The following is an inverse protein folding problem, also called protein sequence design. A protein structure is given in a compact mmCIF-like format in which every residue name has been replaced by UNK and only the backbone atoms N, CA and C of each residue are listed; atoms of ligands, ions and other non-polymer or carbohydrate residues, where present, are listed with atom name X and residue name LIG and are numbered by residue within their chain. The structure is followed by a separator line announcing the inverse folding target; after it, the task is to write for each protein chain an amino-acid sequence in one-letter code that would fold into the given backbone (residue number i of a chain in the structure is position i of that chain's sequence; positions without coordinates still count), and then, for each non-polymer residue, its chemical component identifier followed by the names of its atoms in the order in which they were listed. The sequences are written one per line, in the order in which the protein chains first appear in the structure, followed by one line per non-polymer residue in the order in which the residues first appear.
data_IF_993649038719
#
_entry.id   IF_993649038719
#
_cell.length_a   1.000
_cell.length_b   1.000
_cell.length_c   1.000
_cell.angle_alpha   90.00
_cell.angle_beta   90.00
_cell.angle_gamma   90.00
#
_symmetry.space_group_name_H-M   'P 1'
#
loop_
_entity.id
_entity.type
_entity.pdbx_description
1 polymer ?
#
# COMPACT_ATOMS: atom_id res chain seq x y z
N UNK A 1 -34.40 -28.64 86.16
CA UNK A 1 -33.75 -30.15 86.07
C UNK A 1 -33.34 -30.92 84.16
N UNK A 2 -32.08 -30.93 84.44
CA UNK A 2 -31.13 -31.23 82.93
C UNK A 2 -31.58 -30.06 82.10
N UNK A 3 -30.40 -30.01 81.49
CA UNK A 3 -29.15 -30.24 80.64
C UNK A 3 -28.92 -30.86 79.24
N UNK A 4 -28.03 -30.36 78.72
CA UNK A 4 -27.30 -30.17 77.35
C UNK A 4 -27.77 -29.84 75.98
N UNK A 5 -27.45 -28.72 75.45
CA UNK A 5 -26.77 -28.61 74.25
C UNK A 5 -26.65 -29.87 73.58
N UNK A 6 -26.65 -29.57 72.25
CA UNK A 6 -25.86 -29.28 71.24
C UNK A 6 -26.19 -28.83 69.80
N UNK A 7 -25.22 -27.87 69.39
CA UNK A 7 -25.23 -27.66 67.48
C UNK A 7 -24.57 -28.51 67.39
N UNK A 8 -24.83 -28.70 65.65
CA UNK A 8 -23.89 -29.04 65.08
C UNK A 8 -24.56 -30.83 63.75
N UNK A 9 -24.19 -30.00 62.54
CA UNK A 9 -24.64 -30.78 61.54
C UNK A 9 -25.94 -31.66 60.99
N UNK A 10 -26.69 -30.48 60.50
CA UNK A 10 -27.16 -30.97 59.00
C UNK A 10 -27.13 -30.68 58.08
N UNK A 11 -25.91 -30.60 57.53
CA UNK A 11 -25.05 -30.67 55.74
C UNK A 11 -23.88 -31.38 55.83
N UNK A 12 -24.80 -32.47 56.43
CA UNK A 12 -23.36 -33.73 56.22
C UNK A 12 -24.41 -35.08 55.82
N UNK A 13 -25.16 -34.78 55.07
CA UNK A 13 -25.66 -36.09 53.76
C UNK A 13 -25.31 -36.09 52.57
N UNK A 14 -23.98 -36.52 52.03
CA UNK A 14 -24.41 -36.98 50.25
C UNK A 14 -23.71 -36.10 49.42
N UNK A 15 -22.51 -35.33 49.66
CA UNK A 15 -21.84 -35.00 48.43
C UNK A 15 -20.06 -36.18 48.43
N UNK A 16 -20.02 -37.34 49.40
CA UNK A 16 -18.66 -37.40 49.14
C UNK A 16 -18.67 -38.77 48.44
N UNK A 17 -18.83 -38.98 47.36
CA UNK A 17 -18.53 -39.93 46.27
C UNK A 17 -18.07 -39.56 44.74
N UNK A 18 -17.87 -37.75 44.67
CA UNK A 18 -17.84 -37.35 43.25
C UNK A 18 -16.67 -36.46 43.33
N UNK A 19 -15.58 -36.50 44.27
CA UNK A 19 -14.99 -35.73 44.54
C UNK A 19 -13.24 -36.12 43.68
N UNK A 20 -12.71 -37.10 43.55
CA UNK A 20 -11.35 -36.97 42.75
C UNK A 20 -11.01 -36.51 41.46
N UNK A 21 -12.23 -36.57 40.56
CA UNK A 21 -12.15 -36.74 38.93
C UNK A 21 -12.38 -35.25 38.39
N UNK A 22 -12.68 -34.43 39.27
CA UNK A 22 -13.56 -32.71 38.56
C UNK A 22 -12.54 -32.16 38.31
N UNK A 23 -11.45 -31.82 39.91
CA UNK A 23 -10.37 -30.97 39.54
C UNK A 23 -9.37 -31.80 38.58
N UNK A 24 -9.06 -32.55 38.56
CA UNK A 24 -7.93 -33.02 37.46
C UNK A 24 -8.73 -33.17 35.59
N UNK A 25 -9.77 -33.63 35.77
CA UNK A 25 -10.59 -32.97 34.27
C UNK A 25 -10.80 -31.24 34.33
N UNK A 26 -11.12 -30.86 35.19
CA UNK A 26 -11.14 -29.56 34.72
C UNK A 26 -9.67 -28.39 34.38
N UNK A 27 -8.69 -29.24 35.50
CA UNK A 27 -7.65 -28.73 34.92
C UNK A 27 -6.99 -28.75 33.50
N UNK A 28 -7.25 -30.09 33.31
CA UNK A 28 -6.68 -30.81 31.57
C UNK A 28 -8.01 -30.26 30.95
N UNK A 29 -8.55 -29.56 30.76
CA UNK A 29 -9.71 -29.08 29.94
C UNK A 29 -9.49 -27.30 29.57
N UNK A 30 -8.93 -26.91 31.15
CA UNK A 30 -8.26 -25.22 31.35
C UNK A 30 -6.83 -25.30 30.56
N UNK A 31 -6.09 -26.27 30.82
CA UNK A 31 -4.61 -25.90 29.88
C UNK A 31 -4.94 -26.45 28.56
N UNK A 32 -5.79 -27.00 28.25
CA UNK A 32 -6.24 -27.48 26.61
C UNK A 32 -6.75 -26.40 26.03
N UNK A 33 -7.96 -25.58 26.70
CA UNK A 33 -8.16 -24.24 26.10
C UNK A 33 -7.53 -22.84 26.44
N UNK A 34 -6.63 -22.96 27.16
CA UNK A 34 -4.95 -22.06 27.25
C UNK A 34 -3.94 -22.12 25.67
N UNK A 35 -3.81 -24.11 25.77
CA UNK A 35 -3.59 -23.98 24.56
C UNK A 35 -3.86 -23.76 23.17
N UNK A 36 -5.44 -24.13 23.33
CA UNK A 36 -6.28 -23.36 22.26
C UNK A 36 -6.02 -22.06 21.84
N UNK A 37 -6.36 -20.96 22.61
CA UNK A 37 -6.16 -19.89 22.49
C UNK A 37 -4.65 -19.40 22.42
N UNK A 38 -3.51 -19.97 22.85
CA UNK A 38 -2.38 -19.09 22.29
C UNK A 38 -2.01 -19.92 20.75
N UNK A 39 -2.85 -20.89 20.47
CA UNK A 39 -2.46 -21.76 19.05
C UNK A 39 -3.57 -20.23 18.59
N UNK A 40 -4.27 -20.16 18.65
CA UNK A 40 -5.37 -19.49 17.36
C UNK A 40 -4.66 -17.76 17.62
N UNK A 41 -3.99 -17.10 19.07
CA UNK A 41 -3.20 -16.38 18.89
C UNK A 41 -2.23 -15.95 17.96
N UNK A 42 -1.16 -17.23 17.93
CA UNK A 42 0.00 -17.33 17.35
C UNK A 42 -0.70 -17.22 15.61
N UNK A 43 -1.88 -18.26 15.38
CA UNK A 43 -2.01 -18.13 13.94
C UNK A 43 -2.55 -17.04 13.36
N UNK A 44 -3.35 -16.07 14.38
CA UNK A 44 -3.58 -14.66 13.79
C UNK A 44 -2.52 -13.71 14.02
N UNK A 45 -1.21 -13.70 14.28
CA UNK A 45 0.12 -13.15 14.25
C UNK A 45 0.72 -13.55 12.98
N UNK A 46 0.68 -14.89 12.52
CA UNK A 46 1.10 -15.67 11.70
C UNK A 46 0.47 -14.91 10.68
N UNK A 47 -0.76 -14.59 10.26
CA UNK A 47 -1.29 -14.02 9.09
C UNK A 47 -1.10 -12.67 9.10
N UNK A 48 -1.07 -12.32 10.10
CA UNK A 48 -0.74 -10.58 10.44
C UNK A 48 0.37 -10.27 9.70
N UNK A 49 1.58 -11.12 10.01
CA UNK A 49 3.15 -10.72 9.49
C UNK A 49 2.69 -11.60 8.01
N UNK A 50 2.53 -12.13 7.73
CA UNK A 50 2.65 -12.78 6.29
C UNK A 50 1.86 -11.95 5.38
N UNK A 51 0.49 -11.18 5.43
CA UNK A 51 0.17 -10.13 4.92
C UNK A 51 0.49 -8.62 5.20
N UNK A 52 1.44 -8.46 5.66
CA UNK A 52 2.10 -6.73 5.97
C UNK A 52 3.77 -7.21 5.47
N UNK A 53 3.91 -8.70 5.09
CA UNK A 53 5.54 -8.65 4.43
C UNK A 53 4.73 -8.98 2.96
N UNK A 54 4.01 -9.35 2.57
CA UNK A 54 3.55 -9.33 0.98
C UNK A 54 2.85 -8.05 0.83
N UNK A 55 2.17 -7.20 1.83
CA UNK A 55 1.80 -5.51 1.48
C UNK A 55 3.11 -4.74 1.36
N UNK A 56 4.24 -5.14 2.37
CA UNK A 56 5.52 -4.58 2.57
C UNK A 56 6.11 -4.92 0.84
N UNK A 57 6.61 -6.03 0.27
CA UNK A 57 6.89 -5.93 -1.15
C UNK A 57 6.41 -5.77 -2.03
N UNK A 58 4.96 -5.56 -2.22
CA UNK A 58 4.56 -4.99 -3.07
C UNK A 58 4.39 -3.41 -3.30
N UNK A 59 4.25 -2.51 -2.12
CA UNK A 59 4.83 -1.43 -1.70
C UNK A 59 6.34 -0.46 -2.23
N UNK A 60 7.34 -1.80 -2.42
CA UNK A 60 8.56 -1.40 -2.86
C UNK A 60 8.52 -1.81 -4.08
N UNK A 61 7.75 -2.53 -4.69
CA UNK A 61 7.58 -3.08 -6.14
C UNK A 61 7.14 -1.47 -6.67
N UNK A 62 6.24 -1.46 -6.17
CA UNK A 62 5.18 -0.01 -6.62
C UNK A 62 5.97 1.30 -6.49
N UNK A 63 6.87 1.66 -5.56
CA UNK A 63 7.51 2.59 -5.34
C UNK A 63 8.56 2.67 -6.54
N UNK A 64 9.73 1.19 -6.32
CA UNK A 64 10.86 1.55 -7.55
C UNK A 64 10.10 1.55 -9.45
N UNK A 65 8.95 1.01 -9.08
CA UNK A 65 8.20 0.84 -10.29
C UNK A 65 8.12 2.46 -10.75
N UNK A 66 7.33 2.61 -9.79
CA UNK A 66 6.81 4.36 -10.40
C UNK A 66 7.99 5.21 -10.99
N UNK A 67 9.55 4.84 -9.70
CA UNK A 67 10.79 5.98 -9.91
C UNK A 67 11.60 5.70 -11.09
N UNK A 68 11.48 4.59 -11.33
CA UNK A 68 12.25 4.01 -12.47
C UNK A 68 11.42 4.07 -13.57
N UNK A 69 10.20 4.09 -13.76
CA UNK A 69 9.20 4.15 -15.03
C UNK A 69 8.98 5.68 -15.42
N UNK A 70 8.92 6.13 -14.33
CA UNK A 70 8.57 7.80 -14.61
C UNK A 70 9.45 8.86 -14.72
N UNK A 71 10.79 8.43 -14.28
CA UNK A 71 12.04 9.13 -14.82
C UNK A 71 12.43 8.84 -16.11
N UNK A 72 12.44 7.44 -16.84
CA UNK A 72 12.91 7.46 -18.23
C UNK A 72 11.83 7.66 -18.88
N UNK A 73 10.50 7.80 -18.38
CA UNK A 73 9.12 8.35 -19.18
C UNK A 73 10.07 9.93 -19.49
N UNK A 74 10.18 10.16 -18.42
CA UNK A 74 10.50 12.12 -18.18
C UNK A 74 11.73 11.96 -19.26
N UNK A 75 12.98 11.03 -19.42
CA UNK A 75 13.78 11.31 -20.82
C UNK A 75 13.23 10.94 -21.72
N UNK A 76 12.44 10.08 -22.32
CA UNK A 76 11.74 9.85 -23.30
C UNK A 76 10.93 10.85 -23.90
N UNK A 77 10.60 11.67 -23.04
CA UNK A 77 9.92 13.12 -23.10
C UNK A 77 11.02 13.93 -23.84
N UNK A 78 12.27 14.12 -23.52
CA UNK A 78 12.91 14.96 -24.03
C UNK A 78 13.25 14.71 -25.30
N UNK A 79 13.64 13.11 -25.66
CA UNK A 79 13.66 12.77 -26.99
C UNK A 79 12.56 13.00 -28.06
N UNK A 80 10.75 12.66 -27.67
CA UNK A 80 10.14 13.00 -28.26
C UNK A 80 10.20 14.94 -28.36
N UNK A 81 10.71 15.69 -28.30
CA UNK A 81 10.55 17.08 -28.18
C UNK A 81 11.30 16.97 -29.79
N UNK A 82 12.44 16.33 -29.94
CA UNK A 82 13.51 16.28 -31.11
C UNK A 82 13.19 15.80 -31.75
N UNK A 83 12.20 14.93 -31.89
CA UNK A 83 12.58 13.81 -32.62
C UNK A 83 11.25 14.18 -33.82
N UNK A 84 11.12 13.42 -35.38
CA UNK A 84 10.07 13.94 -36.19
C UNK A 84 10.10 12.62 -36.95
N UNK A 85 9.15 12.53 -37.85
CA UNK A 85 8.99 11.35 -39.00
C UNK A 85 9.03 10.09 -38.13
N UNK A 86 10.05 9.21 -38.55
CA UNK A 86 9.63 8.26 -38.42
C UNK A 86 10.26 7.86 -36.63
N UNK A 87 11.21 8.53 -36.50
CA UNK A 87 11.91 8.28 -35.09
C UNK A 87 10.53 8.91 -33.93
N UNK A 88 9.52 9.39 -34.38
CA UNK A 88 8.79 9.80 -33.77
C UNK A 88 8.01 8.79 -33.48
N UNK A 89 7.43 7.58 -34.34
CA UNK A 89 7.09 6.91 -34.16
C UNK A 89 7.26 5.47 -33.25
N UNK A 90 8.52 5.92 -33.34
CA UNK A 90 9.56 4.61 -32.46
C UNK A 90 9.67 5.54 -30.55
N UNK A 91 10.07 6.72 -30.38
CA UNK A 91 10.17 6.89 -29.77
C UNK A 91 8.59 7.32 -28.65
N UNK A 92 7.21 7.27 -29.23
CA UNK A 92 6.07 7.27 -28.91
C UNK A 92 6.11 5.66 -27.66
N UNK A 93 6.26 4.87 -29.20
CA UNK A 93 6.55 3.13 -28.87
C UNK A 93 6.97 3.07 -27.14
N UNK A 94 8.64 3.31 -26.97
CA UNK A 94 9.36 3.60 -26.10
C UNK A 94 8.53 4.16 -24.94
N UNK A 95 7.80 5.35 -24.85
CA UNK A 95 7.02 6.00 -24.02
C UNK A 95 6.22 5.07 -23.33
N UNK A 96 5.79 4.80 -24.24
CA UNK A 96 3.81 3.70 -23.94
C UNK A 96 5.29 2.63 -23.06
N UNK A 97 6.06 2.36 -23.39
CA UNK A 97 7.02 1.38 -22.76
C UNK A 97 7.16 1.25 -21.35
N UNK A 98 7.64 3.07 -21.43
CA UNK A 98 8.10 3.36 -19.80
C UNK A 98 6.58 3.60 -19.07
N UNK A 99 6.09 4.30 -19.64
CA UNK A 99 4.76 4.55 -18.72
C UNK A 99 4.00 3.26 -18.25
N UNK A 100 4.17 1.96 -18.94
CA UNK A 100 3.24 0.86 -18.39
C UNK A 100 3.37 0.29 -17.30
N UNK A 101 4.68 0.70 -16.87
CA UNK A 101 4.77 -0.08 -15.21
C UNK A 101 4.60 1.15 -14.15
N UNK A 102 4.81 2.54 -14.51
CA UNK A 102 5.10 3.49 -13.61
C UNK A 102 3.67 3.81 -13.06
N UNK A 103 2.58 4.45 -14.14
CA UNK A 103 1.40 5.27 -14.05
C UNK A 103 0.37 4.17 -13.10
N UNK A 104 0.61 2.55 -13.19
CA UNK A 104 -0.16 1.86 -12.69
C UNK A 104 0.25 1.07 -11.54
N UNK A 105 0.91 1.86 -11.01
CA UNK A 105 2.18 1.73 -9.51
C UNK A 105 1.92 3.32 -9.22
N UNK A 106 1.97 4.22 -9.62
CA UNK A 106 1.09 5.59 -8.46
C UNK A 106 -0.43 5.45 -8.22
N UNK A 107 -1.21 4.10 -9.13
CA UNK A 107 -2.55 4.10 -8.72
C UNK A 107 -2.68 3.80 -8.05
N UNK A 108 -1.79 2.61 -7.61
CA UNK A 108 -2.22 1.61 -6.88
C UNK A 108 -1.13 2.17 -5.50
N UNK A 109 -0.20 2.84 -5.43
CA UNK A 109 0.41 3.70 -4.26
C UNK A 109 -1.11 4.70 -3.73
N UNK A 110 -1.17 5.25 -4.66
CA UNK A 110 -2.50 6.49 -4.41
C UNK A 110 -3.71 5.73 -3.82
N UNK A 111 -4.21 4.22 -4.06
CA UNK A 111 -5.30 3.49 -3.53
C UNK A 111 -4.63 3.21 -2.33
N UNK A 112 -3.60 2.64 -2.25
CA UNK A 112 -3.15 1.76 -0.92
C UNK A 112 -3.20 2.85 0.23
N UNK A 113 -2.13 4.21 -0.01
CA UNK A 113 -2.23 5.11 0.74
C UNK A 113 -3.60 5.60 1.36
N UNK A 114 -4.93 5.41 0.31
CA UNK A 114 -5.93 6.09 0.82
C UNK A 114 -6.59 4.95 1.61
N UNK A 115 -6.23 3.32 1.58
CA UNK A 115 -6.70 3.00 2.44
C UNK A 115 -6.62 2.56 3.44
N UNK A 116 -5.29 3.59 3.71
CA UNK A 116 -4.76 3.52 5.43
C UNK A 116 -5.41 4.70 5.82
N UNK A 117 -5.43 4.59 7.56
CA UNK A 117 -6.20 5.43 8.52
C UNK A 117 -5.10 6.98 8.09
N UNK A 118 -4.18 6.92 7.89
CA UNK A 118 -3.06 8.02 7.80
C UNK A 118 -3.49 8.54 6.56
N UNK A 119 -4.18 8.18 5.68
CA UNK A 119 -3.70 8.59 4.74
C UNK A 119 -5.64 9.31 4.38
N UNK A 120 -5.99 9.93 5.36
CA UNK A 120 -7.55 10.13 5.40
C UNK A 120 -7.05 11.98 4.35
N UNK A 121 -6.33 12.44 4.00
CA UNK A 121 -6.21 13.35 3.02
C UNK A 121 -6.54 12.96 1.76
N UNK A 122 -5.47 11.59 1.16
CA UNK A 122 -5.30 10.98 0.54
C UNK A 122 -6.43 10.63 -0.16
N UNK A 123 -7.53 9.96 0.71
CA UNK A 123 -8.65 9.53 0.11
C UNK A 123 -9.30 10.59 0.09
N UNK A 124 -9.52 12.16 0.40
CA UNK A 124 -10.12 12.85 0.07
C UNK A 124 -10.19 13.34 -1.35
N UNK A 125 -8.92 12.97 -2.24
CA UNK A 125 -8.69 13.30 -3.71
C UNK A 125 -8.53 12.55 -4.61
N UNK A 126 -8.72 11.07 -4.15
CA UNK A 126 -8.29 10.19 -4.35
C UNK A 126 -8.78 9.55 -6.24
N UNK A 127 -10.23 10.02 -6.35
CA UNK A 127 -11.20 9.60 -7.62
C UNK A 127 -10.48 11.32 -8.49
N UNK A 128 -10.20 12.33 -7.84
CA UNK A 128 -9.38 13.52 -8.84
C UNK A 128 -8.57 13.76 -8.99
N UNK A 129 -7.32 13.21 -8.41
CA UNK A 129 -6.07 12.24 -8.66
C UNK A 129 -5.87 11.48 -9.75
N UNK A 130 -7.46 10.01 -9.72
CA UNK A 130 -6.75 8.87 -10.74
C UNK A 130 -7.70 9.83 -11.87
N UNK A 131 -7.91 10.64 -11.93
CA UNK A 131 -9.21 10.84 -13.46
C UNK A 131 -8.01 11.99 -13.69
N UNK A 132 -7.09 12.94 -12.75
CA UNK A 132 -6.07 13.54 -13.38
C UNK A 132 -4.58 12.72 -13.92
N UNK A 133 -4.72 11.36 -13.64
CA UNK A 133 -3.68 10.46 -13.76
C UNK A 133 -4.47 10.40 -15.95
N UNK A 134 -5.40 9.72 -15.31
CA UNK A 134 -6.08 9.30 -16.70
C UNK A 134 -6.00 10.41 -18.15
N UNK A 135 -6.56 11.60 -17.51
CA UNK A 135 -6.33 12.56 -18.72
C UNK A 135 -4.80 13.23 -18.89
N UNK A 136 -3.82 12.89 -17.85
CA UNK A 136 -2.07 13.13 -18.43
C UNK A 136 -2.06 12.13 -19.30
N UNK A 137 -2.52 10.54 -19.02
CA UNK A 137 -2.08 9.85 -19.77
C UNK A 137 -2.68 9.86 -21.15
N UNK A 138 -4.03 10.10 -21.31
CA UNK A 138 -4.51 10.26 -23.19
C UNK A 138 -3.92 11.59 -23.23
N UNK A 139 -3.09 12.27 -22.56
CA UNK A 139 -2.75 13.54 -23.16
C UNK A 139 -1.15 13.28 -23.89
N UNK A 140 -0.78 12.76 -23.11
CA UNK A 140 0.58 12.23 -23.63
C UNK A 140 0.20 11.07 -24.56
N UNK A 141 -0.50 10.42 -24.86
CA UNK A 141 -1.30 9.56 -26.12
C UNK A 141 -1.33 10.56 -27.30
N UNK A 142 -2.05 11.47 -27.17
CA UNK A 142 -2.86 12.57 -28.02
C UNK A 142 -1.07 13.13 -28.98
N UNK A 143 -0.47 13.58 -27.45
CA UNK A 143 0.61 14.45 -27.94
C UNK A 143 1.66 13.42 -29.44
N UNK A 144 1.81 14.26 -30.30
CA UNK A 144 3.02 13.82 -31.59
C UNK A 144 2.34 13.12 -32.35
N UNK A 145 0.90 12.59 -32.11
CA UNK A 145 0.05 11.27 -33.17
C UNK A 145 0.31 12.00 -34.59
N UNK A 146 1.65 12.97 -35.00
CA UNK A 146 1.67 13.51 -36.46
C UNK A 146 2.85 13.66 -36.65
N UNK A 147 3.05 13.55 -38.48
CA UNK A 147 4.53 13.27 -37.88
C UNK A 147 5.51 14.68 -38.45
N UNK A 148 4.56 15.70 -38.72
CA UNK A 148 5.30 17.26 -38.49
C UNK A 148 6.46 17.48 -37.33
N UNK A 149 6.86 18.57 -37.40
CA UNK A 149 7.58 19.20 -35.84
C UNK A 149 5.94 19.31 -35.13
N UNK A 150 6.60 19.12 -33.63
CA UNK A 150 5.53 19.83 -33.00
C UNK A 150 5.44 21.07 -32.66
N UNK A 151 3.97 21.57 -32.51
CA UNK A 151 3.95 23.22 -32.67
C UNK A 151 3.96 23.47 -30.76
N UNK A 152 4.42 24.89 -30.81
CA UNK A 152 5.00 26.07 -29.12
C UNK A 152 3.81 25.40 -28.13
N UNK A 153 2.47 25.08 -29.21
CA UNK A 153 1.64 24.66 -27.72
C UNK A 153 2.08 23.18 -27.22
N UNK A 154 2.30 22.33 -28.34
CA UNK A 154 2.25 21.21 -27.76
C UNK A 154 3.39 20.50 -27.09
N UNK A 155 4.78 21.38 -27.39
CA UNK A 155 5.60 22.03 -26.55
C UNK A 155 5.53 22.08 -24.89
N UNK A 156 4.77 23.27 -24.93
CA UNK A 156 4.62 23.69 -23.66
C UNK A 156 3.73 22.48 -23.12
N UNK A 157 2.65 22.07 -23.61
CA UNK A 157 1.92 20.99 -22.90
C UNK A 157 3.08 19.69 -22.49
N UNK A 158 4.12 19.21 -23.27
CA UNK A 158 5.10 18.40 -23.01
C UNK A 158 5.83 18.41 -21.78
N UNK A 159 6.10 19.62 -21.26
CA UNK A 159 7.19 20.78 -20.75
C UNK A 159 5.90 20.54 -19.33
N UNK A 160 4.80 20.62 -19.22
CA UNK A 160 3.97 20.38 -18.30
C UNK A 160 3.84 18.95 -17.72
N UNK A 161 3.59 17.94 -18.68
CA UNK A 161 3.71 16.55 -18.44
C UNK A 161 5.02 16.33 -17.95
N UNK A 162 6.07 16.50 -18.71
CA UNK A 162 7.05 16.34 -17.83
C UNK A 162 7.65 16.74 -16.33
N UNK A 163 7.22 17.91 -16.58
CA UNK A 163 7.06 18.17 -14.85
C UNK A 163 6.65 17.56 -13.82
N UNK A 164 5.04 17.11 -14.46
CA UNK A 164 4.60 16.09 -13.45
C UNK A 164 4.63 14.72 -13.43
N UNK A 165 5.36 14.38 -14.43
CA UNK A 165 6.59 12.37 -14.42
C UNK A 165 7.49 12.86 -13.66
N UNK A 166 8.10 14.18 -13.87
CA UNK A 166 9.38 14.63 -12.75
C UNK A 166 8.83 14.46 -11.37
N UNK A 167 7.84 15.21 -10.67
CA UNK A 167 7.11 15.20 -9.66
C UNK A 167 6.91 13.96 -8.70
N UNK A 168 5.64 12.99 -10.28
CA UNK A 168 5.87 11.53 -9.50
C UNK A 168 7.16 10.96 -9.27
N UNK A 169 7.88 10.73 -10.06
CA UNK A 169 9.22 10.10 -10.12
C UNK A 169 9.82 10.61 -8.51
N UNK A 170 10.15 11.91 -8.56
CA UNK A 170 10.20 12.10 -7.56
C UNK A 170 9.88 11.65 -5.97
N UNK A 171 8.67 12.27 -5.91
CA UNK A 171 7.68 11.22 -4.97
C UNK A 171 8.15 10.23 -4.39
N UNK A 172 8.57 9.32 -5.49
CA UNK A 172 8.00 7.88 -5.66
C UNK A 172 9.52 7.59 -5.00
N UNK A 173 10.54 8.69 -4.89
CA UNK A 173 12.26 8.29 -4.75
C UNK A 173 12.47 8.48 -3.76
N UNK A 174 11.67 9.57 -3.34
CA UNK A 174 11.71 9.93 -1.58
C UNK A 174 11.98 9.28 -0.88
N UNK A 175 11.06 8.18 -0.70
CA UNK A 175 10.69 6.60 0.17
C UNK A 175 12.09 5.93 -0.93
N UNK A 176 13.23 5.53 0.38
CA UNK A 176 14.36 4.51 0.05
C UNK A 176 13.59 3.22 0.43
N UNK A 177 13.66 2.99 -0.69
CA UNK A 177 13.45 1.16 -0.82
C UNK A 177 14.83 0.75 -1.23
N UNK A 178 15.46 -0.08 -0.24
CA UNK A 178 16.50 -0.76 -0.05
C UNK A 178 16.93 -2.17 -1.10
N UNK A 179 17.66 -1.97 -1.89
CA UNK A 179 18.19 -2.89 -3.37
C UNK A 179 17.73 -4.09 -3.07
N UNK A 180 18.41 -4.88 -1.74
CA UNK A 180 18.48 -6.02 -1.36
C UNK A 180 16.62 -6.06 0.05
N UNK A 181 15.52 -6.32 -0.37
CA UNK A 181 14.61 -5.75 0.43
C UNK A 181 14.53 -6.73 1.23
N UNK A 182 14.74 -7.27 2.55
CA UNK A 182 14.29 -8.30 3.32
C UNK A 182 12.98 -8.07 3.83
N UNK A 183 12.52 -9.19 4.79
CA UNK A 183 10.99 -8.94 5.06
C UNK A 183 11.00 -8.32 5.97
N UNK A 184 12.04 -7.89 6.99
CA UNK A 184 11.95 -6.79 8.07
C UNK A 184 11.61 -5.81 7.45
N UNK A 185 12.85 -5.78 6.63
CA UNK A 185 12.65 -3.55 6.17
C UNK A 185 10.70 -4.00 5.40
N UNK A 186 10.81 -4.94 4.77
CA UNK A 186 9.29 -4.91 4.04
C UNK A 186 8.08 -4.46 4.67
N UNK A 187 8.56 -5.30 6.12
CA UNK A 187 7.09 -4.88 7.22
C UNK A 187 7.38 -3.59 7.94
N UNK A 188 8.77 -3.00 7.82
CA UNK A 188 8.35 -1.80 8.52
C UNK A 188 8.08 -0.68 7.29
N UNK A 189 8.44 -0.75 6.08
CA UNK A 189 8.18 0.14 5.01
C UNK A 189 6.26 0.11 4.85
N UNK A 190 5.84 -1.27 4.75
CA UNK A 190 4.34 -1.01 4.90
C UNK A 190 4.15 -0.30 6.46
N UNK A 191 4.55 -0.65 7.39
CA UNK A 191 4.42 0.40 8.67
C UNK A 191 4.48 1.94 8.79
N UNK A 192 5.49 2.07 8.05
CA UNK A 192 5.84 3.42 7.81
C UNK A 192 4.86 4.22 7.12
N UNK A 193 5.37 5.73 8.01
CA UNK A 193 4.11 7.19 7.45
C UNK A 193 4.87 7.65 5.81
N UNK A 194 6.02 7.55 5.71
CA UNK A 194 7.13 8.59 4.37
C UNK A 194 5.93 8.05 3.16
N UNK A 195 5.70 6.88 2.97
CA UNK A 195 5.54 6.61 1.37
C UNK A 195 3.88 6.79 1.43
N UNK A 196 3.21 6.93 2.55
CA UNK A 196 2.34 7.52 2.22
C UNK A 196 1.94 8.98 1.82
N UNK A 197 2.90 9.79 2.66
CA UNK A 197 3.46 11.36 2.52
C UNK A 197 3.41 11.26 1.05
N UNK A 198 4.97 10.25 0.24
CA UNK A 198 5.06 10.07 -0.95
C UNK A 198 3.81 10.41 -2.09
N UNK A 199 2.88 9.43 -1.55
CA UNK A 199 1.35 9.10 -2.66
C UNK A 199 0.59 10.86 -2.17
N UNK A 200 0.69 11.02 -0.93
CA UNK A 200 -0.23 12.07 -0.95
C UNK A 200 0.03 13.36 -1.94
N UNK A 201 1.30 13.77 -2.16
CA UNK A 201 2.00 14.13 -2.84
C UNK A 201 1.96 14.12 -4.22
N UNK A 202 1.81 13.00 -4.86
CA UNK A 202 2.00 12.44 -6.45
C UNK A 202 0.34 12.68 -6.14
N UNK A 203 -0.70 12.40 -5.37
CA UNK A 203 -2.00 12.67 -5.73
C UNK A 203 -2.29 13.89 -5.51
N UNK A 204 -1.79 15.10 -4.94
CA UNK A 204 -1.70 16.30 -5.25
C UNK A 204 -1.48 16.88 -6.37
N UNK A 205 -0.34 16.39 -6.76
CA UNK A 205 0.69 17.29 -8.30
C UNK A 205 -0.65 16.42 -9.27
N UNK A 206 -0.99 15.70 -9.51
CA UNK A 206 -2.41 15.09 -10.18
C UNK A 206 -3.41 15.83 -10.09
N UNK A 207 -3.84 16.32 -9.14
CA UNK A 207 -5.27 16.52 -8.83
C UNK A 207 -5.00 18.29 -9.41
N UNK A 208 -3.62 18.88 -8.92
CA UNK A 208 -3.31 20.15 -9.28
C UNK A 208 -3.35 20.14 -11.30
N UNK A 209 -2.61 19.32 -11.28
CA UNK A 209 -2.54 18.82 -12.97
C UNK A 209 -3.41 18.93 -13.76
N UNK A 210 -4.85 18.55 -12.89
CA UNK A 210 -6.56 17.75 -13.97
C UNK A 210 -7.02 19.38 -13.71
N UNK A 211 -6.78 20.26 -12.84
CA UNK A 211 -7.65 21.65 -12.31
C UNK A 211 -6.68 23.14 -13.20
N UNK A 212 -5.57 22.52 -13.44
CA UNK A 212 -4.69 23.61 -14.54
C UNK A 212 -5.01 23.32 -15.54
#
# INVERSE_FOLDING_TARGET
MDDKTTHGDELDRETTGRRGWYAPVVSVLLVLSLIGNVYLYTLVLQDGRDRREAEGHQLAGDLTAAAVSLASASRTLDQLMLAQGADRVRIKVELEGDLSAGLPAVARLIGAAAGKPAGSQVKAIEEAALSGLQAAYAKLRELGAHTEPLSEAELRELDGLKALLGSLASSADSVHVPDDLTDMAAMQLAAGGRWIDAAAEAAQALKDWADG
#
